data_IF_201251123239
#
_entry.id   IF_201251123239
#
_cell.length_a   1.000
_cell.length_b   1.000
_cell.length_c   1.000
_cell.angle_alpha   90.00
_cell.angle_beta   90.00
_cell.angle_gamma   90.00
#
_symmetry.space_group_name_H-M   'P 1'
#
loop_
_entity.id
_entity.type
_entity.pdbx_description
1 polymer ?
#
# COMPACT_ATOMS: atom_id res chain seq x y z
N UNK A 1 15.98 -9.13 -9.44
CA UNK A 1 14.84 -10.60 -9.42
C UNK A 1 14.66 -10.69 -7.92
N UNK A 2 13.72 -10.19 -7.60
CA UNK A 2 13.41 -9.89 -6.11
C UNK A 2 11.83 -10.15 -6.06
N UNK A 3 12.33 -11.53 -5.73
CA UNK A 3 10.89 -12.41 -5.96
C UNK A 3 9.87 -12.33 -4.41
N UNK A 4 10.95 -11.88 -3.67
CA UNK A 4 10.43 -11.85 -2.00
C UNK A 4 9.42 -10.59 -1.94
N UNK A 5 9.29 -9.21 -2.57
CA UNK A 5 8.76 -8.47 -2.61
C UNK A 5 7.20 -8.26 -1.54
N UNK A 6 7.62 -8.30 -0.39
CA UNK A 6 6.49 -8.32 0.62
C UNK A 6 5.74 -6.98 0.38
N UNK A 7 4.33 -7.19 0.06
CA UNK A 7 3.56 -6.46 -0.36
C UNK A 7 2.80 -5.55 0.90
N UNK A 8 2.66 -4.85 1.67
CA UNK A 8 1.72 -4.16 2.62
C UNK A 8 0.69 -3.80 2.33
N UNK A 9 -0.09 -4.91 2.20
CA UNK A 9 -1.76 -4.96 1.12
C UNK A 9 -2.34 -3.75 2.52
N UNK A 10 -2.57 -2.76 1.89
CA UNK A 10 -3.25 -1.27 3.20
C UNK A 10 -4.33 -2.19 3.79
N UNK A 11 -4.31 -1.13 4.60
CA UNK A 11 -5.51 -2.13 6.00
C UNK A 11 -6.58 -1.09 5.43
N UNK A 12 -7.89 -1.92 5.75
CA UNK A 12 -9.17 -1.24 5.34
C UNK A 12 -9.39 -0.37 6.36
N UNK A 13 -10.79 0.38 5.75
CA UNK A 13 -11.17 1.85 7.21
C UNK A 13 -11.64 0.76 8.05
N UNK A 14 -12.29 -0.14 8.15
CA UNK A 14 -13.10 -0.76 9.21
C UNK A 14 -11.80 -1.30 10.45
N UNK A 15 -10.75 -1.69 9.86
CA UNK A 15 -10.01 -1.85 10.95
C UNK A 15 -9.53 -0.87 11.10
N UNK A 16 -8.85 0.33 10.51
CA UNK A 16 -8.65 1.71 10.79
C UNK A 16 -9.59 2.29 12.31
N UNK A 17 -11.13 2.01 11.86
CA UNK A 17 -11.76 2.71 12.56
C UNK A 17 -11.89 1.82 13.77
N UNK A 18 -11.96 0.64 13.50
CA UNK A 18 -11.79 -0.25 14.91
C UNK A 18 -10.44 -0.25 15.69
N UNK A 19 -9.66 0.26 15.16
CA UNK A 19 -8.06 0.62 15.99
C UNK A 19 -8.29 2.11 16.92
N UNK A 20 -9.15 2.62 16.05
CA UNK A 20 -9.47 4.41 16.42
C UNK A 20 -10.00 4.39 17.41
N UNK A 21 -11.40 3.66 17.66
CA UNK A 21 -12.27 3.72 18.75
C UNK A 21 -11.73 3.10 19.73
N UNK A 22 -10.87 1.86 19.63
CA UNK A 22 -10.62 0.97 20.44
C UNK A 22 -8.89 2.07 21.29
N UNK A 23 -8.26 2.70 20.98
CA UNK A 23 -7.07 3.95 21.47
C UNK A 23 -8.03 4.80 21.73
N UNK A 24 -9.07 5.36 21.31
CA UNK A 24 -10.31 6.37 22.30
C UNK A 24 -10.46 6.12 23.68
N UNK A 25 -11.28 5.28 22.96
CA UNK A 25 -11.95 4.36 24.79
C UNK A 25 -10.44 3.86 25.40
N UNK A 26 -9.58 3.28 25.35
CA UNK A 26 -9.11 2.57 26.23
C UNK A 26 -7.36 3.71 26.06
N UNK A 27 -7.27 4.76 26.35
CA UNK A 27 -6.10 5.80 26.03
C UNK A 27 -4.50 4.75 27.09
N UNK A 28 -4.93 4.20 28.38
CA UNK A 28 -4.04 4.00 28.81
C UNK A 28 -2.72 3.12 28.66
N UNK A 29 -3.74 2.26 27.43
CA UNK A 29 -2.55 1.43 26.27
C UNK A 29 -2.39 1.92 24.85
N UNK A 30 -2.79 3.41 24.48
CA UNK A 30 -2.08 3.82 23.37
C UNK A 30 -1.78 4.93 23.19
N UNK A 31 -1.93 6.10 24.50
CA UNK A 31 -1.25 6.85 24.72
C UNK A 31 0.37 6.90 24.21
N UNK A 32 0.61 7.70 23.31
CA UNK A 32 1.75 8.43 22.83
C UNK A 32 2.54 7.05 22.50
N UNK A 33 1.78 5.97 21.74
CA UNK A 33 1.82 4.89 20.80
C UNK A 33 1.88 5.34 19.34
N UNK A 34 2.84 5.00 18.43
CA UNK A 34 2.92 5.21 17.10
C UNK A 34 2.86 3.93 17.05
N UNK A 35 1.44 2.89 16.35
CA UNK A 35 1.32 1.81 15.66
C UNK A 35 0.85 1.45 14.43
N UNK A 36 1.76 1.39 13.56
CA UNK A 36 1.76 0.44 12.23
C UNK A 36 0.64 -0.62 12.08
N UNK A 37 -0.30 -0.24 10.86
CA UNK A 37 -1.60 -1.31 10.75
C UNK A 37 -1.31 -2.12 9.90
N UNK A 38 -1.51 -3.31 9.34
CA UNK A 38 -1.03 -4.00 8.48
C UNK A 38 -2.48 -5.06 8.33
N UNK A 39 -3.31 -5.16 7.93
CA UNK A 39 -4.06 -6.28 7.69
C UNK A 39 -3.35 -7.61 7.26
N UNK A 40 -2.44 -7.50 6.13
CA UNK A 40 -2.09 -8.43 6.09
C UNK A 40 -0.30 -8.43 4.75
N UNK A 41 0.83 -9.30 5.48
CA UNK A 41 1.18 -9.33 4.98
C UNK A 41 1.45 -10.01 3.73
N UNK A 42 1.67 -9.42 2.35
CA UNK A 42 1.30 -10.46 0.94
C UNK A 42 2.44 -10.39 0.26
N UNK A 43 2.65 -11.74 -0.45
CA UNK A 43 3.77 -11.34 -1.65
C UNK A 43 3.00 -11.42 -2.79
N UNK A 44 3.71 -10.65 -4.10
CA UNK A 44 3.11 -9.93 -4.84
C UNK A 44 2.31 -11.15 -5.84
N UNK A 45 2.75 -12.33 -5.64
CA UNK A 45 2.07 -13.50 -6.16
C UNK A 45 0.94 -14.13 -5.15
N UNK A 46 1.12 -13.64 -4.27
CA UNK A 46 -0.22 -14.54 -3.26
C UNK A 46 -0.91 -13.65 -4.04
N UNK A 47 -0.68 -12.13 -3.99
CA UNK A 47 -1.89 -11.18 -4.02
C UNK A 47 -2.55 -11.33 -5.66
N UNK A 48 -2.10 -11.57 -6.65
CA UNK A 48 -2.00 -11.77 -7.86
C UNK A 48 -3.11 -13.39 -8.10
N UNK A 49 -2.14 -14.27 -7.21
CA UNK A 49 -3.24 -15.73 -6.81
C UNK A 49 -4.77 -15.67 -6.19
N UNK A 50 -4.94 -13.98 -5.20
CA UNK A 50 -6.24 -13.79 -5.01
C UNK A 50 -7.09 -13.33 -6.24
N UNK A 51 -6.72 -12.31 -6.46
CA UNK A 51 -7.38 -11.76 -7.69
C UNK A 51 -7.13 -12.08 -8.81
N UNK A 52 -6.69 -13.46 -9.46
CA UNK A 52 -6.98 -14.13 -10.23
C UNK A 52 -8.30 -15.27 -10.07
N UNK A 53 -8.00 -15.83 -8.47
CA UNK A 53 -9.36 -16.16 -8.43
C UNK A 53 -10.65 -15.44 -7.92
N UNK A 54 -10.43 -14.47 -7.60
CA UNK A 54 -11.96 -13.66 -7.45
C UNK A 54 -12.05 -13.09 -9.02
N UNK A 55 -11.36 -12.88 -10.21
CA UNK A 55 -11.75 -12.32 -11.17
C UNK A 55 -11.60 -13.70 -12.57
N UNK A 56 -11.51 -14.93 -11.93
CA UNK A 56 -11.82 -15.81 -12.74
C UNK A 56 -10.25 -16.34 -13.77
N UNK A 57 -9.80 -15.00 -13.54
CA UNK A 57 -8.59 -14.92 -15.05
C UNK A 57 -7.23 -15.33 -14.55
N UNK A 58 -6.41 -15.96 -15.14
CA UNK A 58 -4.69 -16.17 -14.66
C UNK A 58 -3.58 -14.95 -14.59
N UNK A 59 -3.25 -14.12 -13.71
CA UNK A 59 -3.05 -12.75 -13.79
C UNK A 59 -1.59 -12.85 -13.53
N UNK A 60 -0.77 -12.09 -14.47
CA UNK A 60 0.99 -12.26 -14.41
C UNK A 60 1.39 -10.88 -14.15
N UNK A 61 2.56 -10.89 -13.48
CA UNK A 61 2.99 -9.66 -12.85
C UNK A 61 3.97 -9.27 -14.33
N UNK A 62 3.74 -7.74 -15.01
CA UNK A 62 4.90 -7.46 -15.67
C UNK A 62 5.67 -6.12 -15.21
N UNK A 63 6.62 -6.63 -14.52
CA UNK A 63 7.66 -5.32 -14.45
C UNK A 63 7.81 -3.96 -15.72
N UNK A 64 7.58 -2.70 -15.60
CA UNK A 64 8.07 -1.76 -15.99
C UNK A 64 9.17 -1.19 -16.24
N UNK A 65 9.73 -0.77 -16.80
CA UNK A 65 11.22 0.05 -16.72
C UNK A 65 10.81 1.61 -16.29
N UNK A 66 11.90 2.32 -16.05
CA UNK A 66 11.71 3.62 -16.01
C UNK A 66 11.27 4.85 -17.21
N UNK A 67 11.80 3.60 -18.14
CA UNK A 67 11.75 4.46 -19.63
C UNK A 67 10.31 4.18 -19.91
N UNK A 68 9.77 3.14 -19.88
CA UNK A 68 8.51 2.76 -20.51
C UNK A 68 7.58 3.09 -19.73
N UNK A 69 7.73 3.90 -18.33
CA UNK A 69 6.90 4.64 -17.71
C UNK A 69 6.69 5.99 -17.83
N UNK A 70 7.92 6.77 -18.40
CA UNK A 70 8.45 8.21 -18.68
C UNK A 70 7.38 8.09 -20.42
N UNK A 71 7.41 7.51 -20.73
CA UNK A 71 6.75 7.57 -22.38
C UNK A 71 5.48 7.98 -22.56
N UNK A 72 4.76 7.73 -21.26
CA UNK A 72 3.53 8.13 -21.16
C UNK A 72 2.34 6.98 -21.21
N UNK A 73 2.43 6.34 -20.04
CA UNK A 73 1.50 5.02 -19.71
C UNK A 73 0.44 5.56 -19.68
N UNK A 74 -0.96 4.98 -19.33
CA UNK A 74 -2.36 5.10 -19.73
C UNK A 74 -2.52 6.33 -18.16
N UNK A 75 -3.54 6.61 -18.26
CA UNK A 75 -4.13 7.46 -16.82
C UNK A 75 -3.96 7.34 -16.02
N UNK A 76 -4.42 6.13 -15.49
CA UNK A 76 -4.19 4.99 -14.45
C UNK A 76 -2.71 4.90 -13.72
N UNK A 77 -1.48 4.56 -14.47
CA UNK A 77 -0.63 5.07 -14.24
C UNK A 77 0.53 5.95 -13.87
N UNK A 78 -0.29 7.27 -15.01
CA UNK A 78 0.39 8.39 -14.68
C UNK A 78 -0.59 8.86 -13.44
N UNK A 79 -1.78 8.79 -12.77
CA UNK A 79 -2.15 8.64 -11.51
C UNK A 79 -2.16 8.08 -10.41
N UNK A 80 -1.12 7.13 -10.62
CA UNK A 80 -0.17 6.24 -9.21
C UNK A 80 1.07 6.79 -9.71
N UNK A 81 1.31 7.06 -10.01
CA UNK A 81 2.79 8.05 -10.16
C UNK A 81 3.01 9.40 -9.44
N UNK A 82 1.50 10.24 -9.59
CA UNK A 82 1.74 11.24 -9.32
C UNK A 82 1.00 11.05 -7.59
N UNK A 83 0.36 10.21 -7.16
CA UNK A 83 0.11 9.77 -5.69
C UNK A 83 1.24 9.41 -5.03
N UNK A 84 2.18 8.58 -5.71
CA UNK A 84 3.91 8.00 -5.41
C UNK A 84 4.46 9.66 -4.63
N UNK A 85 4.60 10.59 -6.21
CA UNK A 85 5.23 11.71 -5.81
C UNK A 85 5.15 12.69 -4.65
N UNK A 86 3.55 12.23 -4.53
CA UNK A 86 2.62 12.99 -3.43
C UNK A 86 3.23 12.60 -2.02
N UNK A 87 2.79 11.46 -1.90
CA UNK A 87 3.86 10.66 -0.80
C UNK A 87 4.72 10.71 -0.17
N UNK A 88 5.84 11.13 -0.81
CA UNK A 88 7.32 11.18 -0.86
C UNK A 88 7.41 12.21 -0.14
N UNK A 89 6.82 13.19 -0.77
CA UNK A 89 6.94 15.16 -0.21
C UNK A 89 6.19 15.11 0.57
N UNK A 90 4.77 14.49 1.18
CA UNK A 90 4.60 14.28 2.49
C UNK A 90 5.31 14.16 3.56
N UNK A 91 6.31 12.75 3.18
CA UNK A 91 7.17 11.96 4.04
C UNK A 91 8.50 12.96 3.96
N UNK A 92 9.11 13.60 3.24
CA UNK A 92 10.04 14.29 3.02
C UNK A 92 9.98 16.03 3.87
N UNK A 93 8.61 16.08 4.18
CA UNK A 93 8.60 17.40 4.78
C UNK A 93 8.40 16.91 6.23
N UNK A 94 7.47 15.81 6.97
CA UNK A 94 7.59 15.16 8.18
C UNK A 94 8.75 14.96 8.57
N UNK A 95 10.12 14.46 8.12
CA UNK A 95 11.06 14.66 8.38
C UNK A 95 12.14 15.47 8.28
N UNK A 96 11.72 16.89 8.06
CA UNK A 96 12.85 18.29 7.92
C UNK A 96 12.10 18.83 8.63
N UNK A 97 11.18 19.02 9.73
CA UNK A 97 10.23 19.82 9.73
C UNK A 97 10.38 19.60 11.89
#
# INVERSE_FOLDING_TARGET
>A
MQRDAIVHTGVDADTIGRFGAAAFLGPERFDKQEIELVDEFSTVDKVLGKLGRATGRELQMVYMTDEKIAEGSNLFVTGMLMMKGLAECVESWIWRG
#
